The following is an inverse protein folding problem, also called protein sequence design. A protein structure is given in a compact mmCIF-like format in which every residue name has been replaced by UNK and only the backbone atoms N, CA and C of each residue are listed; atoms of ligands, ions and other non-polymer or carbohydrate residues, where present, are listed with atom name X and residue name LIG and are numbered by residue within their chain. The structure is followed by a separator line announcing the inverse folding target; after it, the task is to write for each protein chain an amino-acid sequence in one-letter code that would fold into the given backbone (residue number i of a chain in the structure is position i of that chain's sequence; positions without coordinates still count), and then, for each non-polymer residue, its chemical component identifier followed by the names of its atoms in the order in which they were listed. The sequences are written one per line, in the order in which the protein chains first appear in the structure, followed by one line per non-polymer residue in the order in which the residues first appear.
data_IF_476235816141
#
_entry.id   IF_476235816141
#
_cell.length_a   1.000
_cell.length_b   1.000
_cell.length_c   1.000
_cell.angle_alpha   90.00
_cell.angle_beta   90.00
_cell.angle_gamma   90.00
#
_symmetry.space_group_name_H-M   'P 1'
#
loop_
_entity.id
_entity.type
_entity.pdbx_description
1 polymer ?
#
# COMPACT_ATOMS: atom_id res chain seq x y z
N UNK A 1 -30.37 25.96 -7.88
CA UNK A 1 -30.42 24.42 -7.72
C UNK A 1 -29.36 23.75 -6.38
N UNK A 2 -28.80 24.16 -5.61
CA UNK A 2 -27.93 23.37 -4.71
C UNK A 2 -28.63 23.46 -3.21
N UNK A 3 -28.12 21.89 -2.59
CA UNK A 3 -29.00 21.85 -1.28
C UNK A 3 -29.97 21.69 -1.64
N UNK A 4 -29.99 20.08 -2.22
CA UNK A 4 -31.28 19.26 -1.14
C UNK A 4 -30.80 17.71 -1.83
N UNK A 5 -30.08 16.98 -1.20
CA UNK A 5 -29.65 15.41 -1.64
C UNK A 5 -28.77 14.71 -0.38
N UNK A 6 -28.56 14.75 0.66
CA UNK A 6 -27.94 14.27 1.49
C UNK A 6 -28.77 14.02 2.53
N UNK A 7 -29.23 13.35 3.13
CA UNK A 7 -30.22 13.04 4.31
C UNK A 7 -31.44 12.13 4.14
N UNK A 8 -31.42 10.47 3.42
CA UNK A 8 -31.48 9.60 3.81
C UNK A 8 -30.95 8.63 4.02
N UNK A 9 -30.71 8.70 4.98
CA UNK A 9 -30.10 7.35 5.77
C UNK A 9 -29.81 7.40 7.27
N UNK A 10 -30.18 7.80 7.92
CA UNK A 10 -29.85 8.51 9.48
C UNK A 10 -31.37 8.80 9.91
N UNK A 11 -32.30 7.93 10.55
CA UNK A 11 -33.30 7.86 11.97
C UNK A 11 -33.70 6.66 11.61
N UNK A 12 -33.32 5.39 13.03
CA UNK A 12 -33.66 4.74 13.91
C UNK A 12 -33.22 5.04 15.30
N UNK A 13 -34.10 5.68 16.12
CA UNK A 13 -33.49 5.54 17.40
C UNK A 13 -33.64 5.18 18.65
N UNK A 14 -32.51 4.44 19.02
CA UNK A 14 -32.73 3.71 20.43
C UNK A 14 -31.60 4.54 21.88
N UNK A 15 -32.40 5.24 22.49
CA UNK A 15 -31.50 5.89 23.21
C UNK A 15 -30.66 4.80 24.72
N UNK A 16 -29.77 5.24 24.64
CA UNK A 16 -29.46 4.62 26.15
C UNK A 16 -28.18 5.42 26.75
N UNK A 17 -27.95 6.10 28.29
CA UNK A 17 -27.40 6.79 28.55
C UNK A 17 -25.41 6.19 28.51
N UNK A 18 -24.36 7.41 28.81
CA UNK A 18 -22.93 7.59 28.49
C UNK A 18 -22.08 6.67 29.62
N UNK A 19 -21.94 5.62 29.52
CA UNK A 19 -20.74 5.11 30.47
C UNK A 19 -19.37 5.53 29.78
N UNK A 20 -18.61 5.95 29.97
CA UNK A 20 -17.20 5.98 29.98
C UNK A 20 -16.87 4.54 29.81
N UNK A 21 -16.08 4.42 28.71
CA UNK A 21 -15.46 3.57 27.97
C UNK A 21 -14.02 4.11 27.96
N UNK A 22 -13.26 3.83 28.97
CA UNK A 22 -11.52 4.21 28.68
C UNK A 22 -11.72 3.68 27.72
N UNK A 23 -11.11 3.88 26.22
CA UNK A 23 -10.44 4.07 25.28
C UNK A 23 -9.53 2.83 25.78
N UNK A 24 -9.17 2.02 25.30
CA UNK A 24 -7.66 1.19 25.65
C UNK A 24 -6.96 1.74 24.51
N UNK A 25 -5.70 1.27 24.46
CA UNK A 25 -4.43 2.19 23.24
C UNK A 25 -4.77 1.11 22.74
N UNK A 26 -5.45 1.20 21.33
CA UNK A 26 -5.30 0.62 19.88
C UNK A 26 -3.85 0.29 19.79
N UNK A 27 -3.20 -0.74 19.34
CA UNK A 27 -1.94 -1.08 19.45
C UNK A 27 -1.89 -0.71 17.97
N UNK A 28 -0.65 0.51 17.70
CA UNK A 28 0.11 0.40 16.81
C UNK A 28 -0.81 0.83 15.18
N UNK A 29 -1.56 1.88 14.91
CA UNK A 29 -1.97 2.98 14.11
C UNK A 29 -0.91 3.51 13.50
N UNK A 30 -0.36 3.48 12.33
CA UNK A 30 0.74 4.18 11.10
C UNK A 30 1.07 5.43 11.56
N UNK A 31 0.70 6.06 13.04
CA UNK A 31 1.02 7.14 13.01
C UNK A 31 2.42 7.75 13.19
N UNK A 32 3.89 6.78 13.38
CA UNK A 32 4.94 6.61 13.80
C UNK A 32 5.12 7.60 15.32
N UNK A 33 5.86 6.65 16.14
CA UNK A 33 5.82 6.22 17.00
C UNK A 33 6.76 7.85 17.68
N UNK A 34 7.13 8.45 18.89
CA UNK A 34 8.12 9.42 19.06
C UNK A 34 9.29 9.16 18.53
N UNK A 35 9.77 8.02 18.61
CA UNK A 35 11.58 7.90 18.23
C UNK A 35 11.34 7.99 16.49
N UNK A 36 10.75 7.36 15.87
CA UNK A 36 10.47 7.05 14.70
C UNK A 36 10.29 9.14 14.22
N UNK A 37 9.25 9.97 14.81
CA UNK A 37 9.52 10.82 14.56
C UNK A 37 10.63 11.74 14.33
N UNK A 38 11.19 11.44 15.64
CA UNK A 38 12.76 12.09 15.93
C UNK A 38 13.56 11.60 15.38
N UNK A 39 13.71 10.19 14.46
CA UNK A 39 14.64 9.74 13.59
C UNK A 39 14.62 10.19 12.47
N UNK A 40 13.08 10.50 11.68
CA UNK A 40 12.93 11.26 10.73
C UNK A 40 13.25 12.83 10.68
N UNK A 41 13.72 13.39 11.88
CA UNK A 41 13.92 15.20 11.81
C UNK A 41 15.59 15.12 11.96
N UNK A 42 16.15 14.01 12.81
CA UNK A 42 17.55 13.68 13.29
C UNK A 42 17.69 12.44 12.31
N UNK A 43 18.39 12.13 11.18
CA UNK A 43 18.63 11.08 10.74
C UNK A 43 19.88 10.55 11.19
N UNK A 44 20.12 9.32 11.60
CA UNK A 44 21.37 8.97 12.05
C UNK A 44 22.65 9.29 11.81
N UNK A 45 23.08 10.32 11.11
CA UNK A 45 24.17 10.81 10.44
C UNK A 45 24.84 11.50 11.22
N UNK A 46 26.30 11.51 11.34
CA UNK A 46 27.15 11.65 11.86
C UNK A 46 27.25 13.61 11.38
N UNK A 47 27.22 14.50 12.37
CA UNK A 47 27.41 15.96 11.74
C UNK A 47 29.13 15.61 11.08
N UNK A 48 30.15 15.02 10.97
CA UNK A 48 31.47 14.76 10.59
C UNK A 48 31.47 14.50 9.05
N UNK A 49 30.81 14.25 8.64
CA UNK A 49 30.77 13.62 6.97
C UNK A 49 30.55 14.61 5.99
N UNK A 50 31.18 15.63 5.89
CA UNK A 50 31.44 16.35 4.93
C UNK A 50 32.28 16.36 3.30
N UNK A 51 32.44 14.86 3.12
CA UNK A 51 33.22 14.75 2.01
C UNK A 51 32.82 13.29 1.59
N UNK A 52 31.96 12.22 2.08
CA UNK A 52 31.84 10.84 1.62
C UNK A 52 30.53 10.36 1.52
N UNK A 53 30.57 9.90 -0.09
CA UNK A 53 28.93 9.33 -0.08
C UNK A 53 27.80 9.59 0.21
N UNK A 54 26.65 9.43 0.05
CA UNK A 54 25.23 9.89 0.96
C UNK A 54 24.85 8.54 0.99
N UNK A 55 25.45 7.24 0.36
CA UNK A 55 24.90 5.74 0.54
C UNK A 55 25.83 5.16 1.70
N UNK A 56 25.12 4.85 2.75
CA UNK A 56 25.01 4.58 4.29
C UNK A 56 24.98 3.34 4.57
N UNK A 57 25.56 2.25 4.64
CA UNK A 57 25.75 1.23 5.12
C UNK A 57 25.60 0.02 3.81
N UNK A 58 25.88 -1.43 4.17
CA UNK A 58 25.73 -2.07 3.16
C UNK A 58 24.33 -2.40 2.38
N UNK A 59 23.11 -2.53 3.11
CA UNK A 59 22.08 -2.64 2.79
C UNK A 59 21.03 -0.90 2.44
N UNK A 60 20.19 -1.57 1.50
CA UNK A 60 19.25 -0.05 1.32
C UNK A 60 17.70 -0.92 1.86
N UNK A 61 16.93 -0.27 2.23
CA UNK A 61 15.63 -0.67 3.17
C UNK A 61 14.60 0.43 1.55
N UNK A 62 13.55 -0.99 1.73
CA UNK A 62 12.65 -0.61 0.16
C UNK A 62 10.94 -0.78 0.97
N UNK A 63 10.06 -0.13 0.81
CA UNK A 63 8.90 -0.06 0.60
C UNK A 63 8.36 -0.18 0.10
N UNK A 64 7.30 -1.78 -0.01
CA UNK A 64 6.54 -1.81 -1.32
C UNK A 64 5.26 -0.79 -0.97
N UNK A 65 5.05 -0.84 -2.25
CA UNK A 65 3.60 -0.08 -2.15
C UNK A 65 2.84 -0.48 -3.38
N UNK A 66 1.76 0.14 -3.94
CA UNK A 66 1.04 -0.63 -4.89
C UNK A 66 0.27 0.20 -5.76
N UNK A 67 -0.08 -0.07 -6.97
CA UNK A 67 -0.92 0.55 -7.73
C UNK A 67 -2.36 0.76 -7.43
N UNK A 68 -2.93 1.84 -7.13
CA UNK A 68 -4.53 1.75 -7.05
C UNK A 68 -5.12 2.90 -7.73
N UNK A 69 -6.35 2.67 -7.84
CA UNK A 69 -7.39 3.92 -8.70
C UNK A 69 -6.90 4.75 -7.36
N UNK A 70 -6.77 6.30 -7.93
CA UNK A 70 -7.71 7.60 -7.22
C UNK A 70 -9.00 7.58 -6.90
N UNK A 71 -8.97 8.62 -5.73
CA UNK A 71 -10.59 8.79 -5.53
C UNK A 71 -11.58 8.95 -6.47
N UNK A 72 -12.89 8.66 -5.90
CA UNK A 72 -13.67 8.74 -6.74
C UNK A 72 -13.47 9.66 -7.94
N UNK A 73 -14.64 9.70 -9.51
CA UNK A 73 -14.33 10.68 -10.30
C UNK A 73 -16.29 11.71 -9.93
N UNK A 74 -16.66 11.24 -8.60
CA UNK A 74 -17.69 11.83 -8.16
C UNK A 74 -17.07 12.73 -6.88
N UNK A 75 -15.59 12.66 -6.22
CA UNK A 75 -15.18 13.08 -5.71
C UNK A 75 -15.19 14.52 -5.40
N UNK A 76 -15.91 15.15 -3.92
CA UNK A 76 -16.43 16.57 -4.19
C UNK A 76 -15.33 17.27 -4.47
N UNK A 77 -13.66 17.08 -3.88
CA UNK A 77 -13.06 18.07 -3.94
C UNK A 77 -11.88 17.06 -4.53
N UNK A 78 -11.70 17.66 -6.14
CA UNK A 78 -10.58 17.15 -7.08
C UNK A 78 -9.65 17.56 -7.17
N UNK A 79 -9.18 18.80 -6.12
CA UNK A 79 -8.11 19.27 -5.77
C UNK A 79 -6.95 18.21 -4.58
N UNK A 80 -7.58 17.24 -3.97
CA UNK A 80 -7.30 16.05 -3.40
C UNK A 80 -6.41 14.99 -4.02
N UNK A 81 -7.00 15.08 -4.91
CA UNK A 81 -6.50 13.90 -5.98
C UNK A 81 -4.79 13.64 -5.95
N UNK A 82 -4.38 12.44 -5.94
CA UNK A 82 -3.23 12.31 -5.55
C UNK A 82 -2.45 11.58 -7.15
N UNK A 83 -2.66 12.04 -8.41
CA UNK A 83 -2.11 11.07 -9.15
C UNK A 83 -0.84 10.65 -9.55
N UNK A 84 -0.23 9.39 -10.35
CA UNK A 84 0.64 9.17 -10.17
C UNK A 84 2.02 10.37 -10.68
N UNK A 85 2.82 10.65 -9.76
CA UNK A 85 3.82 11.77 -9.81
C UNK A 85 4.68 11.65 -11.20
N UNK A 86 5.16 12.97 -11.96
CA UNK A 86 5.52 13.15 -12.97
C UNK A 86 6.95 12.45 -13.13
N UNK A 87 7.73 12.41 -12.04
CA UNK A 87 8.78 12.31 -11.93
C UNK A 87 8.83 10.48 -11.82
N UNK A 88 8.32 10.10 -11.41
CA UNK A 88 8.45 8.26 -11.48
C UNK A 88 8.48 7.82 -13.10
N UNK A 89 9.06 7.13 -13.08
CA UNK A 89 9.48 6.05 -14.04
C UNK A 89 8.21 5.06 -13.83
N UNK A 90 7.02 5.09 -13.84
CA UNK A 90 5.84 4.63 -13.67
C UNK A 90 5.52 3.55 -14.93
N UNK A 91 5.16 2.03 -14.96
CA UNK A 91 4.64 0.76 -15.74
C UNK A 91 3.37 2.09 -16.27
N UNK A 92 3.39 1.32 -17.40
CA UNK A 92 2.70 2.00 -18.74
C UNK A 92 1.07 1.37 -18.46
N UNK A 93 0.34 1.69 -17.90
CA UNK A 93 -0.83 1.64 -17.39
C UNK A 93 -2.12 1.95 -18.17
N UNK A 94 -3.33 1.23 -18.45
CA UNK A 94 -3.88 1.74 -19.66
C UNK A 94 -5.08 2.65 -19.14
N UNK A 95 -5.24 3.62 -20.11
CA UNK A 95 -5.45 5.12 -19.95
C UNK A 95 -6.98 4.63 -20.01
N UNK A 96 -7.68 5.27 -18.19
CA UNK A 96 -8.57 5.33 -17.65
C UNK A 96 -9.53 6.85 -18.32
N UNK A 97 -10.40 7.09 -18.50
CA UNK A 97 -11.03 8.31 -19.24
C UNK A 97 -11.90 9.18 -17.93
N UNK A 98 -12.41 7.74 -16.45
CA UNK A 98 -12.88 9.01 -15.61
C UNK A 98 -12.13 9.04 -14.55
N UNK A 99 -10.93 8.17 -14.38
CA UNK A 99 -10.02 8.54 -13.09
C UNK A 99 -8.84 8.58 -13.53
N UNK A 100 -8.14 8.75 -12.22
CA UNK A 100 -6.70 8.39 -12.40
C UNK A 100 -6.21 7.55 -11.44
N UNK A 101 -4.54 7.09 -12.16
CA UNK A 101 -4.03 5.90 -11.17
C UNK A 101 -3.43 6.81 -10.15
N UNK A 102 -2.80 6.26 -8.60
CA UNK A 102 -2.13 6.40 -7.61
C UNK A 102 -1.39 5.74 -7.23
N UNK A 103 -1.05 5.64 -6.50
CA UNK A 103 0.25 4.78 -5.44
C UNK A 103 -0.73 4.79 -3.81
N UNK A 104 -0.84 3.76 -3.58
CA UNK A 104 -1.54 3.18 -2.04
C UNK A 104 -0.69 2.29 -1.26
N UNK A 105 -0.54 2.16 -0.02
CA UNK A 105 -0.46 1.19 0.76
C UNK A 105 -0.61 -0.17 0.45
N UNK A 106 0.76 -1.06 0.44
CA UNK A 106 0.11 -2.59 0.44
C UNK A 106 -1.20 -2.72 1.34
N UNK A 107 -2.52 -4.04 1.88
CA UNK A 107 -3.43 -4.59 2.39
C UNK A 107 -2.55 -5.72 2.94
N UNK A 108 -3.23 -6.35 3.80
CA UNK A 108 -3.14 -8.08 4.23
C UNK A 108 -3.04 -8.70 2.90
N UNK A 109 -1.40 -9.65 2.54
CA UNK A 109 -1.20 -10.24 1.94
C UNK A 109 0.20 -10.37 1.91
N UNK A 110 0.93 -10.92 0.67
CA UNK A 110 2.24 -11.78 1.10
C UNK A 110 3.30 -10.69 -0.63
N UNK A 111 4.22 -10.44 -0.02
CA UNK A 111 5.62 -9.99 -0.93
C UNK A 111 6.57 -11.03 -1.12
N UNK A 112 6.90 -11.14 -2.34
CA UNK A 112 8.01 -12.06 -2.84
C UNK A 112 8.86 -11.30 -3.34
N UNK A 113 9.94 -12.00 -2.87
CA UNK A 113 10.93 -11.30 -3.36
C UNK A 113 12.48 -12.41 -4.16
N UNK A 114 12.38 -12.38 -5.42
CA UNK A 114 13.36 -13.49 -5.91
C UNK A 114 14.40 -12.29 -6.25
N UNK A 115 15.59 -12.49 -4.85
CA UNK A 115 17.02 -11.90 -5.19
C UNK A 115 18.25 -12.69 -6.01
N UNK A 116 17.89 -12.12 -7.70
CA UNK A 116 18.76 -12.84 -8.63
C UNK A 116 20.37 -12.66 -8.05
N UNK A 117 21.07 -12.22 -7.65
CA UNK A 117 22.37 -12.04 -7.17
C UNK A 117 22.54 -13.32 -5.85
N UNK A 118 21.63 -13.32 -4.91
CA UNK A 118 21.63 -14.52 -4.40
C UNK A 118 20.95 -16.32 -4.86
N UNK A 119 20.54 -15.95 -5.75
CA UNK A 119 19.72 -16.97 -6.49
C UNK A 119 18.64 -17.54 -5.51
N UNK A 120 17.78 -17.01 -4.47
CA UNK A 120 16.85 -17.40 -3.44
C UNK A 120 15.67 -16.53 -3.90
N UNK A 121 14.08 -17.36 -3.32
CA UNK A 121 13.18 -16.11 -3.00
C UNK A 121 12.67 -16.36 -1.44
N UNK A 122 12.18 -15.36 -1.38
CA UNK A 122 12.12 -15.18 -0.16
C UNK A 122 10.73 -14.52 -0.38
N UNK A 123 9.96 -15.01 0.62
CA UNK A 123 8.64 -14.59 1.25
C UNK A 123 8.26 -13.96 2.31
N UNK A 124 7.20 -13.21 2.22
CA UNK A 124 7.17 -11.95 3.48
C UNK A 124 5.36 -11.94 3.38
N UNK A 125 4.87 -11.97 5.36
CA UNK A 125 3.70 -11.48 5.00
C UNK A 125 3.34 -10.23 5.52
N UNK A 126 2.61 -9.65 4.62
CA UNK A 126 2.15 -8.16 4.96
C UNK A 126 1.43 -7.96 5.92
N UNK A 127 1.30 -7.43 6.94
CA UNK A 127 -0.15 -6.64 7.51
C UNK A 127 -0.40 -4.92 7.12
N UNK A 128 -1.65 -5.07 7.05
CA UNK A 128 -2.28 -3.67 6.90
C UNK A 128 -2.36 -2.77 8.27
N UNK A 129 -2.44 -3.05 8.84
CA UNK A 129 -3.15 -3.01 10.27
C UNK A 129 -1.59 -1.59 10.87
N UNK A 130 -0.54 -2.41 11.10
CA UNK A 130 1.01 -2.42 11.79
C UNK A 130 1.89 -1.70 10.66
N UNK A 131 1.59 -2.01 9.03
CA UNK A 131 2.39 -2.03 7.91
C UNK A 131 3.41 -2.82 7.76
N UNK A 132 3.46 -3.81 8.77
CA UNK A 132 4.86 -4.69 8.84
C UNK A 132 5.11 -6.19 7.27
N UNK A 133 6.10 -6.25 7.01
CA UNK A 133 6.42 -7.35 6.32
C UNK A 133 7.36 -8.32 7.28
N UNK A 134 6.43 -9.25 7.46
CA UNK A 134 7.15 -10.34 8.52
C UNK A 134 7.65 -11.86 7.74
N UNK A 135 9.19 -11.75 7.20
CA UNK A 135 9.90 -13.03 6.71
C UNK A 135 9.31 -14.14 7.17
N UNK A 136 8.89 -15.03 5.88
CA UNK A 136 8.10 -16.51 6.51
C UNK A 136 9.39 -17.59 5.74
N UNK A 137 10.18 -17.88 6.66
CA UNK A 137 11.73 -18.55 6.72
C UNK A 137 11.39 -20.09 5.91
N UNK A 138 11.18 -20.42 5.41
CA UNK A 138 10.51 -21.56 4.81
C UNK A 138 11.89 -23.56 5.51
N UNK A 139 11.16 -23.94 6.05
CA UNK A 139 11.21 -25.33 6.61
C UNK A 139 11.65 -26.64 6.38
N UNK A 140 11.84 -27.65 6.37
CA UNK A 140 11.34 -28.57 5.78
C UNK A 140 9.28 -29.51 6.30
N UNK A 141 8.92 -28.60 7.21
CA UNK A 141 7.81 -28.42 7.30
C UNK A 141 6.61 -28.05 6.32
N UNK A 142 7.70 -27.11 5.51
CA UNK A 142 6.93 -26.02 4.41
C UNK A 142 6.84 -26.84 3.06
N UNK A 143 7.97 -27.44 3.24
CA UNK A 143 7.81 -28.34 1.59
C UNK A 143 7.14 -28.67 1.00
N UNK A 144 6.57 -28.67 0.12
CA UNK A 144 5.22 -28.89 -0.31
C UNK A 144 3.82 -28.40 0.01
N UNK A 145 4.00 -27.17 0.72
CA UNK A 145 2.49 -26.99 1.62
C UNK A 145 2.21 -25.45 0.43
N UNK A 146 1.03 -25.59 0.35
CA UNK A 146 0.17 -24.11 -0.03
C UNK A 146 0.37 -23.07 1.08
N UNK A 147 -0.09 -23.51 2.12
CA UNK A 147 0.09 -22.58 3.66
C UNK A 147 1.15 -22.44 4.44
N UNK A 148 2.21 -21.58 4.43
CA UNK A 148 3.32 -21.46 4.76
C UNK A 148 2.85 -20.03 6.28
N UNK A 149 3.84 -20.31 7.20
CA UNK A 149 3.86 -19.20 8.32
C UNK A 149 5.01 -18.65 8.98
N UNK A 150 5.64 -17.84 8.87
CA UNK A 150 6.50 -17.22 9.70
C UNK A 150 6.27 -16.88 10.79
N UNK A 151 7.24 -16.95 11.59
CA UNK A 151 7.67 -16.35 13.02
C UNK A 151 8.22 -15.28 13.16
N UNK A 152 8.61 -14.73 11.95
CA UNK A 152 9.72 -13.53 11.99
C UNK A 152 9.52 -12.20 12.44
N UNK A 153 9.98 -11.69 13.07
CA UNK A 153 10.13 -10.13 13.48
C UNK A 153 9.22 -9.05 12.23
N UNK A 154 8.25 -8.39 12.53
CA UNK A 154 7.80 -7.82 11.39
C UNK A 154 8.47 -6.64 10.98
N UNK A 155 9.14 -5.84 10.25
CA UNK A 155 9.88 -4.31 9.58
C UNK A 155 8.83 -3.78 8.81
N UNK A 156 8.36 -2.42 8.94
CA UNK A 156 7.86 -1.56 7.48
C UNK A 156 8.41 -1.31 6.33
N UNK A 157 9.65 -2.31 6.29
CA UNK A 157 10.55 -2.26 4.49
C UNK A 157 11.52 -3.36 4.65
N UNK A 158 11.50 -3.96 3.57
CA UNK A 158 12.65 -4.93 3.15
C UNK A 158 13.68 -4.26 2.94
N UNK A 159 14.89 -5.42 3.72
CA UNK A 159 16.27 -4.94 3.71
C UNK A 159 17.12 -5.68 2.77
N UNK A 160 18.36 -5.48 1.80
CA UNK A 160 18.78 -5.90 0.96
C UNK A 160 20.08 -5.26 0.80
N UNK A 161 20.79 -6.32 0.24
CA UNK A 161 23.13 -5.47 -0.35
C UNK A 161 22.31 -4.60 -1.33
N UNK A 162 22.79 -3.50 -1.14
CA UNK A 162 22.77 -2.40 -2.36
C UNK A 162 23.27 -2.66 -4.03
N UNK A 163 23.74 -4.08 -3.94
CA UNK A 163 24.95 -4.31 -5.22
C UNK A 163 23.71 -5.31 -6.01
N UNK A 164 22.49 -5.63 -5.09
CA UNK A 164 21.64 -6.94 -5.71
C UNK A 164 20.82 -6.39 -6.70
N UNK A 165 20.14 -7.67 -7.19
CA UNK A 165 19.07 -7.47 -8.50
C UNK A 165 18.10 -7.76 -8.07
N UNK A 166 16.82 -7.65 -7.66
CA UNK A 166 15.69 -7.99 -7.29
C UNK A 166 14.75 -8.17 -7.78
N UNK A 167 13.78 -9.30 -8.19
CA UNK A 167 12.57 -9.69 -8.71
C UNK A 167 11.72 -9.31 -7.64
N UNK A 168 10.18 -8.12 -7.67
CA UNK A 168 9.53 -8.30 -6.27
C UNK A 168 8.43 -7.79 -7.04
N UNK A 169 7.29 -9.10 -6.28
CA UNK A 169 5.84 -9.20 -6.41
C UNK A 169 5.08 -8.94 -5.02
N UNK A 170 3.71 -8.67 -5.40
CA UNK A 170 2.56 -8.32 -4.42
C UNK A 170 1.50 -9.53 -4.94
N UNK A 171 0.79 -10.22 -3.72
CA UNK A 171 -0.43 -11.00 -3.89
C UNK A 171 -1.18 -10.99 -2.64
N UNK A 172 -2.61 -10.65 -2.84
CA UNK A 172 -3.83 -10.92 -1.95
C UNK A 172 -3.72 -11.85 -0.97
N UNK A 173 -3.13 -13.30 -1.63
CA UNK A 173 -3.12 -14.11 -1.01
C UNK A 173 -1.88 -15.09 -1.38
N UNK A 174 -1.70 -15.88 -0.83
CA UNK A 174 -0.23 -16.60 -0.28
C UNK A 174 -0.77 -17.74 -1.85
N UNK A 175 1.05 -17.41 -2.67
CA UNK A 175 1.17 -18.23 -3.86
C UNK A 175 1.65 -19.80 -3.12
N UNK A 176 1.27 -20.77 -4.45
CA UNK A 176 0.90 -22.07 -4.03
C UNK A 176 2.58 -22.33 -3.95
N UNK A 177 3.03 -23.57 -3.61
CA UNK A 177 4.34 -24.06 -3.58
C UNK A 177 4.49 -24.05 -4.94
N UNK A 178 3.88 -25.01 -6.11
CA UNK A 178 4.08 -24.65 -7.49
C UNK A 178 4.27 -23.41 -7.53
N UNK A 179 3.64 -22.61 -7.85
CA UNK A 179 4.08 -21.02 -8.41
C UNK A 179 5.41 -21.06 -8.02
N UNK A 180 5.52 -20.89 -6.25
CA UNK A 180 6.91 -19.89 -5.78
C UNK A 180 8.15 -20.94 -7.21
N UNK A 181 7.93 -22.45 -7.08
CA UNK A 181 9.01 -23.23 -7.55
C UNK A 181 9.26 -22.81 -8.89
N UNK A 182 8.04 -22.49 -9.46
CA UNK A 182 8.03 -22.37 -10.80
C UNK A 182 8.81 -20.60 -11.23
N UNK A 183 8.57 -19.83 -9.82
CA UNK A 183 8.87 -18.44 -10.69
C UNK A 183 10.39 -18.60 -9.89
N UNK A 184 10.73 -19.46 -8.70
CA UNK A 184 12.41 -19.65 -8.59
C UNK A 184 13.33 -20.39 -9.89
N UNK A 185 12.85 -21.05 -10.39
CA UNK A 185 13.35 -21.27 -12.00
C UNK A 185 12.75 -21.46 -13.65
N UNK A 186 12.22 -20.00 -13.39
CA UNK A 186 11.74 -19.65 -14.50
C UNK A 186 11.93 -18.12 -14.59
N UNK A 187 13.14 -17.46 -15.18
CA UNK A 187 13.75 -16.01 -15.59
C UNK A 187 12.62 -16.04 -16.44
N UNK A 188 12.27 -15.76 -17.30
CA UNK A 188 11.21 -15.45 -18.25
C UNK A 188 10.01 -15.11 -17.75
N UNK A 189 9.45 -16.14 -16.92
CA UNK A 189 8.10 -15.66 -16.15
C UNK A 189 8.05 -14.90 -14.73
N UNK A 190 9.85 -14.93 -14.13
CA UNK A 190 10.28 -13.29 -13.61
C UNK A 190 10.24 -11.93 -14.08
N UNK A 191 10.76 -11.98 -14.91
CA UNK A 191 10.42 -11.21 -16.04
C UNK A 191 9.34 -10.09 -15.98
N UNK A 192 8.35 -11.02 -16.61
CA UNK A 192 6.78 -11.07 -16.94
C UNK A 192 5.93 -10.68 -16.03
N UNK A 193 5.86 -11.45 -14.75
CA UNK A 193 4.99 -10.87 -13.74
C UNK A 193 5.68 -10.43 -12.18
N UNK A 194 7.09 -9.88 -12.08
CA UNK A 194 7.47 -9.67 -10.98
C UNK A 194 7.88 -7.91 -11.46
N UNK A 195 8.00 -6.95 -10.60
CA UNK A 195 8.88 -5.75 -10.95
C UNK A 195 10.46 -5.86 -10.66
N UNK A 196 10.99 -5.76 -11.69
CA UNK A 196 12.43 -6.18 -11.61
C UNK A 196 12.95 -4.42 -10.75
N UNK A 197 14.10 -4.78 -10.38
CA UNK A 197 15.22 -3.51 -9.49
C UNK A 197 16.80 -4.12 -9.08
N UNK A 198 16.79 -3.00 -9.94
CA UNK A 198 18.42 -3.15 -10.06
C UNK A 198 18.79 -1.75 -9.13
N UNK A 199 19.45 -2.21 -7.52
CA UNK A 199 20.03 -1.78 -6.85
C UNK A 199 21.34 -1.07 -6.87
N UNK A 200 21.76 -1.16 -7.29
CA UNK A 200 23.06 -1.28 -8.02
C UNK A 200 22.86 0.10 -8.82
N UNK A 201 22.23 0.03 -9.73
CA UNK A 201 21.91 0.83 -10.72
C UNK A 201 20.96 2.13 -9.92
N UNK A 202 20.28 1.94 -8.83
CA UNK A 202 19.13 2.81 -8.19
C UNK A 202 20.44 3.57 -7.25
N UNK A 203 21.69 3.06 -6.57
CA UNK A 203 22.69 3.50 -5.79
C UNK A 203 23.48 4.39 -6.70
N UNK A 204 22.94 4.62 -8.27
CA UNK A 204 23.93 6.03 -9.35
C UNK A 204 22.67 7.17 -9.51
N UNK A 205 21.86 6.55 -9.87
CA UNK A 205 20.64 7.05 -10.73
C UNK A 205 19.50 7.85 -10.14
N UNK A 206 18.84 7.19 -8.34
CA UNK A 206 18.09 7.21 -8.21
C UNK A 206 16.49 7.08 -8.38
N UNK A 207 16.82 6.48 -9.06
CA UNK A 207 15.68 6.48 -10.63
C UNK A 207 15.14 5.10 -11.79
N UNK A 208 15.26 4.17 -10.69
CA UNK A 208 14.74 2.43 -11.52
C UNK A 208 13.66 2.63 -11.79
N UNK A 209 12.51 2.13 -12.61
CA UNK A 209 11.26 1.87 -13.05
C UNK A 209 10.86 1.56 -11.58
N UNK A 210 9.50 2.45 -11.71
CA UNK A 210 8.22 1.99 -10.34
C UNK A 210 8.53 2.70 -9.28
N UNK A 211 9.93 3.73 -9.11
CA UNK A 211 10.59 3.55 -8.03
C UNK A 211 10.59 5.51 -7.77
N UNK A 212 10.59 5.75 -6.34
CA UNK A 212 11.15 7.02 -6.19
C UNK A 212 11.56 6.73 -4.62
N UNK A 213 12.75 7.74 -4.00
CA UNK A 213 12.76 7.94 -3.06
C UNK A 213 12.59 7.76 -1.75
N UNK A 214 12.63 7.48 -0.85
CA UNK A 214 11.88 7.24 0.14
C UNK A 214 11.03 8.40 1.17
N UNK A 215 11.84 9.15 1.09
CA UNK A 215 11.53 11.10 1.62
C UNK A 215 10.57 11.70 0.85
N UNK A 216 9.94 11.04 -0.55
CA UNK A 216 8.75 11.29 -0.90
C UNK A 216 7.72 10.40 -0.67
N UNK A 217 8.08 9.79 -0.44
CA UNK A 217 6.37 8.56 0.45
C UNK A 217 5.06 9.46 0.68
N UNK A 218 5.15 10.59 1.33
CA UNK A 218 3.57 11.40 1.82
C UNK A 218 3.64 11.82 0.53
N UNK A 219 4.80 12.66 -0.48
CA UNK A 219 3.97 13.04 -1.41
C UNK A 219 2.72 12.08 -2.58
N UNK A 220 3.71 10.80 -3.16
CA UNK A 220 3.10 10.09 -3.77
C UNK A 220 2.50 9.05 -3.59
N UNK A 221 2.13 8.65 -2.37
CA UNK A 221 1.33 8.16 -1.98
C UNK A 221 0.13 8.19 -1.18
N UNK A 222 -1.10 8.18 -1.55
CA UNK A 222 -1.91 8.85 -1.27
C UNK A 222 -3.01 8.69 -0.06
N UNK A 223 -2.70 7.62 0.31
CA UNK A 223 -3.00 7.39 2.02
C UNK A 223 -1.54 7.06 3.31
N UNK A 224 -0.88 7.80 2.50
CA UNK A 224 0.60 7.97 3.76
C UNK A 224 0.10 9.78 3.84
N UNK A 225 0.35 10.78 4.41
CA UNK A 225 -0.28 11.80 5.11
C UNK A 225 1.77 12.44 5.95
N UNK A 226 1.75 13.34 5.71
CA UNK A 226 3.28 13.96 5.98
C UNK A 226 3.47 14.12 7.52
N UNK A 227 4.02 14.08 8.24
CA UNK A 227 4.20 13.87 9.62
C UNK A 227 3.11 13.03 10.40
N UNK A 228 1.83 13.20 10.07
CA UNK A 228 0.87 12.91 11.30
C UNK A 228 -0.52 12.50 9.85
N UNK A 229 -1.23 11.47 10.16
CA UNK A 229 -2.34 11.30 9.76
C UNK A 229 -3.65 12.26 10.25
N UNK A 230 -4.02 12.26 8.72
CA UNK A 230 -5.41 12.99 8.63
C UNK A 230 -6.67 12.41 8.64
N UNK A 231 -7.72 12.30 9.04
CA UNK A 231 -8.70 11.54 9.10
C UNK A 231 -9.74 12.34 8.22
N UNK A 232 -10.05 12.23 6.73
CA UNK A 232 -11.12 13.19 5.92
C UNK A 232 -11.71 12.13 5.65
N UNK A 233 -12.16 10.97 5.23
CA UNK A 233 -12.67 9.30 4.78
C UNK A 233 -12.50 9.40 3.26
N UNK A 234 -11.22 9.89 2.74
CA UNK A 234 -11.00 9.34 1.75
C UNK A 234 -10.41 7.65 1.64
N UNK A 235 -11.02 7.45 0.16
CA UNK A 235 -11.15 5.81 -0.21
C UNK A 235 -12.14 5.08 0.47
N UNK A 236 -13.17 5.74 1.40
CA UNK A 236 -14.29 5.07 1.81
C UNK A 236 -15.45 4.26 0.87
N UNK A 237 -15.01 4.47 -0.63
CA UNK A 237 -16.30 3.95 -1.47
C UNK A 237 -14.89 3.04 -2.27
N UNK A 238 -14.13 2.88 -1.79
CA UNK A 238 -12.58 1.90 -2.73
C UNK A 238 -13.25 0.36 -1.93
N UNK A 239 -12.53 -0.53 -3.20
CA UNK A 239 -12.74 -1.77 -2.70
C UNK A 239 -11.72 -2.16 -1.41
N UNK A 240 -10.76 -1.48 -1.07
CA UNK A 240 -9.81 -1.42 -0.19
C UNK A 240 -9.50 -0.09 0.85
N UNK A 241 -11.01 0.10 1.92
CA UNK A 241 -11.09 1.33 2.48
C UNK A 241 -10.19 1.62 3.55
N UNK A 242 -10.11 3.28 4.25
CA UNK A 242 -8.87 3.19 4.56
C UNK A 242 -9.22 3.14 6.13
N UNK A 243 -10.98 2.86 6.79
CA UNK A 243 -11.55 2.40 7.80
C UNK A 243 -11.98 1.20 7.68
N UNK A 244 -12.13 0.39 8.82
CA UNK A 244 -12.40 -1.44 9.06
C UNK A 244 -13.85 -0.91 8.84
N UNK A 245 -14.81 -1.74 7.74
CA UNK A 245 -15.92 -1.85 7.81
C UNK A 245 -16.87 -2.34 8.85
N UNK A 246 -17.87 -1.58 9.43
CA UNK A 246 -18.99 -2.10 10.44
C UNK A 246 -19.76 -3.13 10.23
N UNK A 247 -19.68 -4.26 9.43
CA UNK A 247 -20.42 -5.29 9.43
C UNK A 247 -19.82 -6.63 10.54
N UNK A 248 -20.84 -7.03 10.58
CA UNK A 248 -21.09 -8.42 11.34
C UNK A 248 -20.39 -9.85 10.22
N UNK A 249 -20.28 -9.82 9.09
CA UNK A 249 -19.53 -10.60 8.23
C UNK A 249 -18.15 -10.63 8.52
N UNK A 250 -17.83 -11.85 9.20
CA UNK A 250 -16.82 -12.23 9.41
C UNK A 250 -15.78 -12.45 8.72
N UNK A 251 -16.28 -12.16 7.35
CA UNK A 251 -15.54 -12.82 6.03
C UNK A 251 -14.40 -11.32 5.94
N UNK A 252 -13.04 -11.69 6.57
CA UNK A 252 -11.98 -10.41 7.22
C UNK A 252 -12.17 -9.55 5.58
N UNK A 253 -12.85 -8.37 6.17
CA UNK A 253 -13.26 -7.45 5.48
C UNK A 253 -12.02 -6.67 5.01
N UNK A 254 -11.20 -7.05 3.91
CA UNK A 254 -10.44 -6.10 3.61
C UNK A 254 -10.19 -4.34 4.03
N UNK A 255 -8.97 -4.13 4.46
CA UNK A 255 -9.17 -2.44 4.40
C UNK A 255 -7.44 -2.42 4.86
N UNK A 256 -7.16 -0.60 4.70
CA UNK A 256 -5.47 -0.34 4.93
C UNK A 256 -5.73 0.81 5.64
N UNK A 257 -5.56 1.11 6.94
CA UNK A 257 -5.49 2.20 7.28
C UNK A 257 -4.51 3.00 7.13
N UNK A 258 -4.95 4.39 6.91
CA UNK A 258 -3.79 5.36 6.82
C UNK A 258 -2.96 5.69 7.56
N UNK A 259 -1.76 6.37 6.86
CA UNK A 259 -0.31 6.04 7.77
C UNK A 259 -0.01 7.41 7.44
N UNK A 260 1.46 7.38 8.56
CA UNK A 260 2.05 9.08 8.18
C UNK A 260 3.74 8.29 8.14
N UNK A 261 4.26 9.28 7.37
CA UNK A 261 5.50 9.01 6.37
C UNK A 261 6.18 8.73 7.24
N UNK A 262 6.50 9.62 8.35
CA UNK A 262 7.25 9.37 9.57
C UNK A 262 7.49 7.78 10.11
N UNK A 263 6.37 6.50 10.10
CA UNK A 263 6.58 5.45 10.24
C UNK A 263 7.10 4.34 9.37
N UNK A 264 7.83 5.22 8.05
CA UNK A 264 8.12 4.23 7.56
C UNK A 264 10.09 5.21 7.23
N UNK A 265 9.97 6.18 7.50
CA UNK A 265 10.97 7.33 7.10
C UNK A 265 11.78 7.30 8.07
N UNK A 266 11.17 7.25 9.68
CA UNK A 266 11.57 7.30 11.05
C UNK A 266 12.16 5.57 11.27
N UNK A 267 11.68 4.59 10.67
CA UNK A 267 11.98 3.35 10.65
C UNK A 267 13.47 2.34 10.01
N UNK A 268 14.27 3.39 9.01
CA UNK A 268 15.10 3.15 8.57
C UNK A 268 16.36 3.79 8.79
N UNK A 269 17.40 3.32 8.59
CA UNK A 269 18.53 3.31 9.45
C UNK A 269 18.87 5.06 8.66
N UNK A 270 19.29 4.60 6.99
CA UNK A 270 19.54 5.27 5.58
C UNK A 270 18.53 5.91 4.92
N UNK A 271 17.72 6.76 5.51
CA UNK A 271 16.78 7.55 4.94
C UNK A 271 17.08 8.40 3.26
N UNK A 272 17.99 8.93 2.95
CA UNK A 272 18.99 9.27 1.93
C UNK A 272 19.07 8.24 0.88
N UNK A 273 19.43 7.24 1.20
CA UNK A 273 19.24 6.15 -0.23
C UNK A 273 18.25 5.32 0.07
N UNK A 274 17.40 5.58 0.71
CA UNK A 274 15.94 3.97 0.73
C UNK A 274 15.39 4.75 -0.09
N UNK A 275 14.07 3.78 -0.51
CA UNK A 275 13.40 3.72 -1.55
C UNK A 275 11.90 3.07 -1.46
N UNK A 276 10.90 4.04 -2.35
CA UNK A 276 9.66 3.16 -2.69
C UNK A 276 9.69 2.02 -3.44
N UNK A 277 8.47 1.08 -3.91
CA UNK A 277 8.72 0.86 -5.13
C UNK A 277 6.81 0.46 -5.33
N UNK A 278 6.44 0.74 -6.23
CA UNK A 278 5.29 0.72 -6.54
C UNK A 278 5.00 -1.07 -7.26
N UNK A 279 4.07 -2.00 -6.92
CA UNK A 279 4.08 -3.25 -6.83
C UNK A 279 2.40 -3.21 -8.01
N UNK A 280 2.71 -4.43 -8.55
CA UNK A 280 1.39 -4.38 -9.59
C UNK A 280 0.30 -5.16 -8.32
N UNK A 281 -1.12 -4.98 -8.68
CA UNK A 281 -2.52 -5.03 -7.81
C UNK A 281 -3.46 -4.81 -8.65
N UNK A 282 -3.67 -5.78 -9.72
CA UNK A 282 -4.45 -5.61 -10.42
C UNK A 282 -5.80 -5.99 -10.01
N UNK A 283 -5.94 -6.98 -9.10
CA UNK A 283 -7.12 -7.95 -8.95
C UNK A 283 -8.08 -6.25 -7.75
N UNK A 284 -7.42 -5.58 -7.18
CA UNK A 284 -7.87 -4.48 -6.43
C UNK A 284 -8.43 -3.67 -7.53
N UNK A 285 -7.19 -3.12 -8.35
CA UNK A 285 -7.75 -2.31 -9.30
C UNK A 285 -9.33 -2.93 -10.44
N UNK A 286 -9.28 -4.14 -10.20
CA UNK A 286 -10.31 -4.87 -10.93
C UNK A 286 -11.67 -4.34 -10.20
N UNK A 287 -11.79 -4.95 -8.52
CA UNK A 287 -12.22 -4.20 -7.37
C UNK A 287 -12.97 -2.99 -7.74
N UNK A 288 -11.76 -2.07 -7.52
CA UNK A 288 -12.19 -0.37 -7.86
C UNK A 288 -13.36 -0.16 -9.04
N UNK A 289 -12.89 -0.64 -10.09
CA UNK A 289 -13.47 -0.63 -11.18
C UNK A 289 -14.72 -1.20 -11.46
N UNK A 290 -15.16 -2.79 -10.79
CA UNK A 290 -16.26 -2.88 -10.40
C UNK A 290 -17.11 -2.43 -9.38
N UNK A 291 -16.64 -1.60 -8.14
CA UNK A 291 -17.29 -1.52 -6.79
C UNK A 291 -18.42 -0.34 -8.11
N UNK A 292 -17.57 0.62 -8.64
CA UNK A 292 -18.15 2.03 -9.12
C UNK A 292 -18.94 1.74 -10.63
N UNK A 293 -19.23 0.57 -11.18
CA UNK A 293 -19.73 0.34 -12.10
C UNK A 293 -21.15 -0.15 -11.36
N UNK A 294 -21.09 -1.27 -10.17
CA UNK A 294 -22.45 -1.49 -9.55
C UNK A 294 -22.98 -0.23 -8.65
N UNK A 295 -22.63 1.06 -8.08
CA UNK A 295 -22.61 2.20 -7.67
C UNK A 295 -23.42 3.07 -8.74
N UNK A 296 -22.97 3.24 -10.13
CA UNK A 296 -23.45 3.63 -11.09
C UNK A 296 -24.72 3.31 -11.86
N UNK A 297 -24.75 1.94 -12.03
CA UNK A 297 -25.96 1.02 -12.53
C UNK A 297 -27.23 1.48 -11.34
N UNK A 298 -26.92 1.30 -9.99
CA UNK A 298 -27.57 1.45 -8.79
C UNK A 298 -28.40 3.06 -9.07
N UNK A 299 -27.46 3.96 -9.12
CA UNK A 299 -27.72 5.25 -9.29
C UNK A 299 -29.05 5.33 -10.33
N UNK A 300 -28.89 4.36 -11.28
CA UNK A 300 -29.57 4.43 -12.67
C UNK A 300 -30.96 3.60 -12.35
N UNK A 301 -30.96 2.40 -11.77
CA UNK A 301 -32.36 1.77 -11.50
C UNK A 301 -33.37 3.04 -10.67
N UNK A 302 -32.33 3.63 -9.34
CA UNK A 302 -32.75 4.19 -8.72
C UNK A 302 -33.57 5.34 -8.96
N UNK A 303 -33.16 6.26 -10.18
CA UNK A 303 -33.34 7.32 -11.12
C UNK A 303 -34.90 6.86 -12.25
N UNK A 304 -34.45 5.55 -12.79
CA UNK A 304 -35.78 4.87 -13.48
C UNK A 304 -37.08 4.70 -12.83
N UNK A 305 -36.73 3.98 -11.82
CA UNK A 305 -38.14 4.29 -10.45
C UNK A 305 -38.86 4.96 -10.38
N UNK A 306 -38.15 6.17 -10.12
CA UNK A 306 -38.89 7.31 -9.95
C UNK A 306 -38.93 8.22 -11.04
N UNK A 307 -39.02 8.11 -11.96
CA UNK A 307 -39.14 9.00 -13.02
C UNK A 307 -39.76 7.94 -14.35
N UNK A 308 -39.79 6.95 -14.53
CA UNK A 308 -40.68 5.79 -15.45
C UNK A 308 -42.61 6.17 -15.10
N UNK A 309 -42.90 6.25 -13.54
CA UNK A 309 -43.95 6.76 -13.60
C UNK A 309 -44.80 7.91 -13.80
N UNK A 310 -44.01 8.96 -14.23
CA UNK A 310 -44.13 10.80 -14.60
C UNK A 310 -44.52 11.10 -16.21
N UNK A 311 -44.43 9.80 -17.08
CA UNK A 311 -44.67 10.00 -18.45
C UNK A 311 -46.18 9.42 -19.02
N UNK A 312 -46.84 9.63 -17.98
CA UNK A 312 -48.46 9.23 -18.40
C UNK A 312 -49.33 11.10 -18.57
#
# INVERSE_FOLDING_TARGET
MRHVFWNVALTYLGRNDPFSAQRAPRMTEKHGTRQQRLATLFPKTPATATSLCPFRGPNIAIVPVRYALDRSRYDVAPEKLRPLSKDGKWTRLPTLKTRSYNLRQLYDGYVYVFDETADMLHEYKVSAIDGHLSRIVWTDAHIGSDQRNGTGDGQPFLLYPRDNRLHIAFSPVQWTWRLCEHMRSNPPSRALWMKALDLKRYCITMAEPDTLPLDRIAEAVADIDEGKVVEDGRFADSAIPTLQPSSSDEAASLFSPLGADVFWRGSVDDQDSSLFIALDDPLAVFNDLGMQLATDQAAYRSWQAEHEHKIQ
#
